data_IF_668874616324
#
_entry.id   IF_668874616324
#
_cell.length_a   1.000
_cell.length_b   1.000
_cell.length_c   1.000
_cell.angle_alpha   90.00
_cell.angle_beta   90.00
_cell.angle_gamma   90.00
#
_symmetry.space_group_name_H-M   'P 1'
#
loop_
_entity.id
_entity.type
_entity.pdbx_description
1 polymer ?
#
# COMPACT_ATOMS: atom_id res chain seq x y z
N UNK A 1 4.86 -44.43 -44.55
CA UNK A 1 5.75 -45.91 -44.44
C UNK A 1 7.15 -45.88 -44.92
N UNK A 2 7.87 -46.97 -43.65
CA UNK A 2 8.26 -46.58 -42.64
C UNK A 2 9.89 -46.42 -42.21
N UNK A 3 10.70 -46.01 -41.13
CA UNK A 3 11.73 -46.75 -40.47
C UNK A 3 12.95 -46.39 -41.01
N UNK A 4 14.22 -46.14 -40.20
CA UNK A 4 14.49 -46.26 -38.44
C UNK A 4 14.91 -45.09 -38.52
N UNK A 5 15.64 -44.85 -37.02
CA UNK A 5 16.17 -45.19 -36.21
C UNK A 5 16.52 -44.52 -34.61
N UNK A 6 16.65 -45.33 -33.57
CA UNK A 6 17.48 -45.13 -32.93
C UNK A 6 18.57 -43.84 -33.00
N UNK A 7 19.11 -42.63 -31.74
CA UNK A 7 18.44 -42.51 -29.97
C UNK A 7 18.35 -41.10 -29.60
N UNK A 8 18.27 -40.82 -28.40
CA UNK A 8 18.49 -40.85 -27.59
C UNK A 8 17.25 -40.91 -25.92
N UNK A 9 17.36 -41.54 -24.37
CA UNK A 9 16.48 -41.00 -23.89
C UNK A 9 17.43 -39.67 -22.88
N UNK A 10 17.28 -38.86 -22.84
CA UNK A 10 17.19 -38.03 -21.45
C UNK A 10 16.11 -37.78 -21.06
N UNK A 11 15.09 -38.61 -20.20
CA UNK A 11 14.45 -37.99 -19.01
C UNK A 11 15.64 -37.36 -17.36
N UNK A 12 15.49 -36.18 -17.68
CA UNK A 12 15.60 -35.28 -16.46
C UNK A 12 14.93 -33.59 -16.40
N UNK A 13 14.42 -33.49 -15.37
CA UNK A 13 14.79 -31.93 -15.04
C UNK A 13 13.72 -31.50 -15.53
N UNK A 14 12.64 -31.82 -14.60
CA UNK A 14 11.27 -30.71 -14.35
C UNK A 14 11.49 -29.72 -13.13
N UNK A 15 12.15 -28.23 -13.23
CA UNK A 15 12.48 -27.63 -12.84
C UNK A 15 12.69 -25.92 -13.08
N UNK A 16 11.63 -25.46 -12.57
CA UNK A 16 11.36 -24.08 -12.68
C UNK A 16 11.79 -23.08 -13.39
N UNK A 17 11.02 -22.54 -14.22
CA UNK A 17 10.56 -21.22 -14.64
C UNK A 17 10.03 -20.57 -13.35
N UNK A 18 10.46 -20.03 -12.28
CA UNK A 18 9.81 -19.66 -10.75
C UNK A 18 9.98 -18.45 -10.84
N UNK A 19 9.15 -16.82 -11.05
CA UNK A 19 9.73 -15.61 -10.36
C UNK A 19 10.65 -14.91 -11.17
N UNK A 20 10.42 -14.30 -12.05
CA UNK A 20 10.47 -13.06 -12.31
C UNK A 20 8.94 -12.36 -13.13
N UNK A 21 8.52 -12.70 -12.17
CA UNK A 21 6.90 -11.76 -11.82
C UNK A 21 7.40 -10.72 -10.39
N UNK A 22 8.05 -10.09 -11.64
CA UNK A 22 8.45 -8.53 -10.61
C UNK A 22 6.81 -8.02 -10.09
N UNK A 23 7.13 -7.40 -8.88
CA UNK A 23 5.61 -7.05 -8.05
C UNK A 23 5.63 -5.79 -8.25
N UNK A 24 6.07 -4.76 -9.05
CA UNK A 24 5.64 -3.59 -9.50
C UNK A 24 4.26 -3.64 -10.14
N UNK A 25 3.44 -4.09 -9.52
CA UNK A 25 2.09 -3.91 -9.20
C UNK A 25 1.63 -2.00 -9.93
N UNK A 26 1.47 -2.44 -11.44
CA UNK A 26 0.92 -1.09 -11.81
C UNK A 26 -0.38 -0.35 -11.03
N UNK A 27 0.11 0.47 -10.24
CA UNK A 27 -0.90 0.99 -9.48
C UNK A 27 -2.20 1.59 -10.00
N UNK A 28 -3.59 0.78 -9.79
CA UNK A 28 -4.37 1.18 -10.24
C UNK A 28 -5.51 1.75 -9.22
N UNK A 29 -6.68 2.57 -9.36
CA UNK A 29 -7.65 2.87 -8.59
C UNK A 29 -8.13 1.19 -7.71
N UNK A 30 -8.30 0.24 -7.91
CA UNK A 30 -8.12 -1.01 -7.65
C UNK A 30 -7.65 -1.25 -6.13
N UNK A 31 -6.17 -1.20 -6.57
CA UNK A 31 -5.06 -2.19 -6.08
C UNK A 31 -4.84 -0.52 -4.94
N UNK A 32 -5.22 0.48 -5.40
CA UNK A 32 -5.32 1.74 -3.83
C UNK A 32 -6.54 1.66 -2.93
N UNK A 33 -7.88 1.23 -3.66
CA UNK A 33 -8.93 0.77 -3.20
C UNK A 33 -8.79 -0.28 -1.65
N UNK A 34 -8.37 -1.38 -2.24
CA UNK A 34 -7.81 -2.73 -1.50
C UNK A 34 -7.35 -1.81 -0.94
N UNK A 35 -6.29 -1.92 -0.66
CA UNK A 35 -5.39 -1.59 0.31
C UNK A 35 -5.64 -0.12 0.85
N UNK A 36 -6.19 0.34 1.14
CA UNK A 36 -6.16 1.75 1.53
C UNK A 36 -7.56 2.47 1.93
N UNK A 37 -8.78 1.91 1.70
CA UNK A 37 -10.10 2.25 2.16
C UNK A 37 -10.73 1.38 3.01
N UNK A 38 -11.02 1.84 3.90
CA UNK A 38 -11.96 1.07 5.22
C UNK A 38 -13.03 1.55 5.18
N UNK A 39 -14.05 1.05 5.33
CA UNK A 39 -15.42 1.21 5.84
C UNK A 39 -15.81 2.22 7.25
N UNK A 40 -16.97 2.90 7.34
CA UNK A 40 -16.75 3.82 8.76
C UNK A 40 -17.14 2.27 9.88
N UNK A 41 -17.64 1.43 9.90
CA UNK A 41 -17.58 0.85 10.76
C UNK A 41 -17.00 -0.38 11.25
N UNK A 42 -16.53 -0.51 12.86
CA UNK A 42 -15.64 -1.42 13.14
C UNK A 42 -14.28 -1.05 13.88
N UNK A 43 -13.77 -1.48 15.09
CA UNK A 43 -13.00 -1.39 15.73
C UNK A 43 -11.72 -1.93 15.63
N UNK A 44 -10.62 -1.77 16.30
CA UNK A 44 -8.81 -1.38 15.67
C UNK A 44 -8.59 -2.78 14.97
N UNK A 45 -9.04 -3.27 14.00
CA UNK A 45 -8.73 -4.51 13.32
C UNK A 45 -7.49 -4.44 12.37
N UNK A 46 -5.76 -3.95 12.86
CA UNK A 46 -5.13 -3.62 12.27
C UNK A 46 -4.71 -4.71 11.40
N UNK A 47 -4.16 -5.73 11.78
CA UNK A 47 -3.54 -7.31 11.83
C UNK A 47 -4.75 -8.24 10.49
N UNK A 48 -5.92 -7.85 10.89
CA UNK A 48 -6.51 -8.71 9.91
C UNK A 48 -6.54 -7.54 8.57
N UNK A 49 -6.92 -6.49 8.46
CA UNK A 49 -6.57 -5.58 7.13
C UNK A 49 -5.78 -5.60 6.96
N UNK A 50 -4.60 -5.83 7.10
CA UNK A 50 -3.46 -6.21 6.40
C UNK A 50 -2.82 -7.30 6.30
N UNK A 51 -3.11 -8.51 6.66
CA UNK A 51 -3.48 -9.36 5.88
C UNK A 51 -3.97 -10.20 4.99
N UNK A 52 -5.58 -9.58 5.30
CA UNK A 52 -6.50 -9.85 4.68
C UNK A 52 -6.50 -8.61 3.18
N UNK A 53 -5.44 -7.80 3.09
CA UNK A 53 -5.72 -6.82 1.79
C UNK A 53 -4.02 -7.09 1.07
N UNK A 54 -3.20 -8.30 2.03
CA UNK A 54 -2.00 -8.78 0.82
C UNK A 54 -0.90 -7.56 0.98
N UNK A 55 -1.10 -6.79 2.12
CA UNK A 55 -0.20 -5.44 2.29
C UNK A 55 1.29 -5.87 2.39
N UNK A 56 1.16 -6.93 3.35
CA UNK A 56 2.35 -7.54 4.10
C UNK A 56 3.69 -8.55 3.30
N UNK A 57 4.03 -8.20 2.27
CA UNK A 57 4.50 -9.95 1.35
C UNK A 57 5.79 -9.72 1.20
N UNK A 58 5.55 -11.06 2.18
CA UNK A 58 7.23 -11.35 2.61
C UNK A 58 8.13 -10.75 3.53
N UNK A 59 7.21 -9.69 4.31
CA UNK A 59 7.60 -8.38 5.05
C UNK A 59 6.55 -7.87 5.93
N UNK A 60 7.06 -7.22 6.87
CA UNK A 60 6.15 -6.72 7.68
C UNK A 60 6.21 -4.83 7.31
N UNK A 61 4.97 -4.57 6.94
CA UNK A 61 5.19 -2.81 7.03
C UNK A 61 5.46 -2.14 8.15
N UNK A 62 6.45 -1.23 8.39
CA UNK A 62 6.54 -0.53 9.78
C UNK A 62 5.26 0.14 10.43
N UNK A 63 4.72 0.87 8.99
CA UNK A 63 3.44 1.43 8.90
C UNK A 63 2.23 1.00 7.75
N UNK A 64 1.32 1.39 7.92
CA UNK A 64 0.56 1.14 7.02
C UNK A 64 -1.26 1.78 7.59
N UNK A 65 -1.25 3.22 6.27
CA UNK A 65 -2.51 3.71 7.21
C UNK A 65 -3.78 3.41 6.04
N UNK A 66 -4.93 3.21 6.84
CA UNK A 66 -6.00 3.45 6.17
C UNK A 66 -7.22 4.37 6.42
N UNK A 67 -7.82 4.92 5.05
CA UNK A 67 -8.42 6.17 5.14
C UNK A 67 -9.64 5.70 5.09
N UNK A 68 -10.19 6.06 6.48
CA UNK A 68 -11.86 5.92 6.35
C UNK A 68 -12.91 6.74 5.95
N UNK A 69 -13.39 6.27 4.53
CA UNK A 69 -14.09 6.60 3.37
C UNK A 69 -14.58 5.84 2.69
N UNK A 70 -15.79 6.41 2.27
CA UNK A 70 -16.17 5.84 1.09
C UNK A 70 -15.56 5.78 -0.33
N UNK A 71 -15.78 4.62 -1.25
CA UNK A 71 -14.75 5.26 -2.93
C UNK A 71 -15.75 6.36 -3.40
N UNK A 72 -16.66 6.89 -3.40
CA UNK A 72 -17.10 8.10 -4.12
C UNK A 72 -16.41 9.24 -3.63
N UNK A 73 -16.29 9.86 -2.09
CA UNK A 73 -15.49 10.80 -1.83
C UNK A 73 -13.89 10.83 -1.98
N UNK A 74 -13.49 9.74 -2.34
CA UNK A 74 -12.11 9.51 -2.61
C UNK A 74 -11.70 9.37 -4.54
N UNK A 75 -12.59 9.03 -4.87
CA UNK A 75 -12.67 9.65 -6.17
C UNK A 75 -13.00 10.97 -7.01
N UNK A 76 -13.67 11.94 -5.89
CA UNK A 76 -13.59 12.69 -6.22
C UNK A 76 -12.45 14.23 -5.89
N UNK A 77 -11.33 13.28 -4.86
CA UNK A 77 -10.51 14.41 -5.15
C UNK A 77 -9.61 14.34 -6.43
N UNK A 78 -9.57 13.43 -7.23
CA UNK A 78 -9.00 13.25 -8.48
C UNK A 78 -10.36 13.79 -9.96
N UNK A 79 -11.15 13.94 -9.33
CA UNK A 79 -11.87 14.19 -10.25
C UNK A 79 -11.99 15.62 -10.90
N UNK A 80 -11.96 15.37 -12.84
CA UNK A 80 -11.46 16.99 -13.69
C UNK A 80 -10.07 16.89 -13.66
N UNK A 81 -9.02 16.33 -12.93
CA UNK A 81 -7.52 16.77 -12.49
C UNK A 81 -6.50 15.96 -13.76
N UNK A 82 -6.84 14.69 -14.03
CA UNK A 82 -6.50 14.25 -15.09
C UNK A 82 -5.15 13.39 -14.68
N UNK A 83 -3.81 13.45 -14.97
CA UNK A 83 -2.68 12.96 -14.34
C UNK A 83 -1.79 13.75 -13.65
N UNK A 84 -2.09 13.69 -12.05
CA UNK A 84 -1.13 14.68 -11.57
C UNK A 84 -0.47 14.15 -10.31
N UNK A 85 0.84 14.41 -9.82
CA UNK A 85 1.23 13.44 -8.62
C UNK A 85 0.80 13.82 -7.08
N UNK A 86 0.78 15.17 -6.94
CA UNK A 86 0.29 15.70 -5.40
C UNK A 86 -0.85 16.78 -5.04
N UNK A 87 -1.76 16.10 -5.46
CA UNK A 87 -3.13 16.50 -5.47
C UNK A 87 -3.76 16.54 -3.90
N UNK A 88 -3.52 17.90 -2.94
CA UNK A 88 -4.25 17.65 -1.82
C UNK A 88 -5.86 18.06 -1.63
N UNK A 89 -6.71 16.73 -0.96
CA UNK A 89 -8.14 16.78 -0.84
C UNK A 89 -8.19 18.37 0.47
N UNK A 90 -9.39 18.86 -0.46
CA UNK A 90 -10.19 19.52 -0.12
C UNK A 90 -10.76 19.73 1.55
N UNK A 91 -11.65 18.55 1.07
CA UNK A 91 -11.90 17.73 2.53
C UNK A 91 -11.29 17.41 3.22
N UNK A 92 -11.30 17.04 4.67
CA UNK A 92 -10.30 16.22 5.56
C UNK A 92 -11.33 14.82 5.86
N UNK A 93 -10.22 13.56 6.33
CA UNK A 93 -10.46 12.74 6.38
C UNK A 93 -10.45 11.98 7.58
N UNK A 94 -10.74 10.97 8.42
CA UNK A 94 -9.88 10.31 9.32
C UNK A 94 -9.08 8.80 8.88
N UNK A 95 -8.19 8.82 9.35
CA UNK A 95 -6.97 7.80 8.91
C UNK A 95 -6.71 7.08 10.19
N UNK A 96 -6.91 5.56 10.05
CA UNK A 96 -6.50 4.84 10.80
C UNK A 96 -5.05 4.11 10.75
N UNK A 97 -4.23 5.00 11.39
CA UNK A 97 -2.63 4.48 11.30
C UNK A 97 -2.15 3.08 11.89
N UNK A 98 -1.79 2.27 11.41
CA UNK A 98 -1.36 0.94 11.96
C UNK A 98 0.12 1.47 11.42
N UNK A 99 0.80 0.76 13.24
CA UNK A 99 1.99 0.83 13.20
C UNK A 99 3.04 -0.49 13.50
N UNK A 100 3.84 -0.86 13.50
CA UNK A 100 4.37 -2.46 13.44
C UNK A 100 4.71 -2.41 15.40
N UNK A 101 4.34 -3.26 15.99
CA UNK A 101 5.03 -3.52 17.55
C UNK A 101 6.11 -3.59 17.32
N UNK A 102 6.67 -3.40 18.42
CA UNK A 102 8.98 -3.30 18.92
C UNK A 102 9.00 -4.67 18.65
N UNK A 103 9.47 -4.85 17.45
CA UNK A 103 9.76 -6.88 17.50
C UNK A 103 8.95 -7.91 16.77
N UNK A 104 7.82 -7.44 16.54
CA UNK A 104 7.28 -8.10 15.51
C UNK A 104 8.09 -8.37 13.82
N UNK A 105 6.91 -9.62 13.60
CA UNK A 105 8.65 -9.64 12.14
C UNK A 105 7.58 -11.00 11.61
N UNK A 106 8.03 -10.81 10.40
CA UNK A 106 7.36 -11.65 9.52
C UNK A 106 7.35 -12.99 9.87
N UNK A 107 6.02 -14.66 9.76
CA UNK A 107 4.94 -14.07 9.22
C UNK A 107 4.10 -13.05 10.51
N UNK A 108 4.46 -13.12 11.54
CA UNK A 108 3.55 -12.94 12.63
C UNK A 108 3.81 -10.81 12.94
N UNK A 109 3.02 -10.53 12.14
CA UNK A 109 3.72 -9.31 11.86
C UNK A 109 2.23 -8.36 13.13
N UNK A 110 2.32 -7.99 14.02
CA UNK A 110 1.34 -7.17 15.00
C UNK A 110 1.77 -5.75 15.31
N UNK A 111 0.54 -5.33 15.21
CA UNK A 111 0.12 -3.79 14.90
C UNK A 111 -0.62 -2.92 15.94
N UNK A 112 -0.20 -2.15 16.48
CA UNK A 112 -0.74 -1.09 16.68
C UNK A 112 -1.45 0.12 16.32
N UNK A 113 -2.98 -0.01 16.19
CA UNK A 113 -3.82 1.01 15.11
C UNK A 113 -3.87 2.45 16.54
N UNK A 114 -3.86 3.67 15.62
CA UNK A 114 -4.77 4.84 16.03
C UNK A 114 -4.90 5.21 14.97
N UNK A 115 -5.59 6.52 16.00
CA UNK A 115 -7.09 7.30 14.95
C UNK A 115 -6.40 8.49 15.10
N UNK A 116 -6.09 9.40 13.31
CA UNK A 116 -6.07 10.59 13.44
C UNK A 116 -7.09 10.79 12.68
N UNK A 117 -8.30 11.95 13.39
CA UNK A 117 -9.19 12.93 12.68
C UNK A 117 -8.49 14.02 11.95
N UNK A 118 -9.62 14.84 10.99
CA UNK A 118 -9.47 16.02 10.61
C UNK A 118 -8.01 16.28 9.74
N UNK A 119 -7.34 15.11 9.00
CA UNK A 119 -6.68 15.36 7.73
C UNK A 119 -6.97 15.33 6.55
N UNK A 120 -5.89 16.58 5.99
CA UNK A 120 -6.14 16.18 4.30
C UNK A 120 -5.22 14.70 4.31
N UNK A 121 -5.80 14.17 3.06
CA UNK A 121 -4.97 13.22 2.09
C UNK A 121 -4.10 13.89 1.04
N UNK A 122 -2.93 13.62 0.73
CA UNK A 122 -2.51 14.00 -0.75
C UNK A 122 -2.46 12.50 -1.30
N UNK A 123 -2.64 12.81 -2.70
CA UNK A 123 -3.06 11.83 -3.54
C UNK A 123 -1.99 11.59 -4.99
N UNK A 124 -1.44 10.89 -5.30
CA UNK A 124 -1.57 10.99 -7.05
C UNK A 124 -2.53 10.59 -7.82
N UNK A 125 -2.89 10.89 -8.47
CA UNK A 125 -4.09 10.99 -9.63
C UNK A 125 -3.62 10.38 -11.04
N UNK A 126 -4.35 9.76 -11.56
CA UNK A 126 -4.09 9.02 -12.75
C UNK A 126 -5.75 8.65 -13.48
N UNK A 127 -5.88 9.15 -14.32
CA UNK A 127 -7.21 9.23 -15.64
C UNK A 127 -8.04 9.55 -14.56
N UNK A 128 -8.10 10.86 -13.80
CA UNK A 128 -9.09 11.34 -13.38
C UNK A 128 -9.42 10.16 -11.92
N UNK A 129 -8.37 9.52 -11.64
CA UNK A 129 -8.97 8.49 -10.01
C UNK A 129 -7.63 8.53 -9.25
N UNK A 130 -7.76 8.36 -8.19
CA UNK A 130 -6.63 8.27 -7.23
C UNK A 130 -6.11 6.94 -6.80
N UNK A 131 -4.39 7.03 -7.30
CA UNK A 131 -3.85 5.26 -7.59
C UNK A 131 -2.53 5.49 -6.28
N UNK A 132 -2.44 6.22 -5.52
CA UNK A 132 -1.38 6.29 -4.74
C UNK A 132 -1.97 6.92 -3.66
N UNK A 133 -1.96 6.88 -2.17
CA UNK A 133 -1.77 8.04 -0.90
C UNK A 133 -0.53 7.98 -0.12
N UNK A 134 -0.24 9.99 -0.03
CA UNK A 134 1.05 10.10 0.57
C UNK A 134 1.04 10.36 2.09
N UNK A 135 1.38 9.61 3.24
CA UNK A 135 1.48 9.89 4.54
C UNK A 135 2.62 10.32 4.95
N UNK A 136 2.14 10.81 6.14
CA UNK A 136 3.49 11.34 7.11
C UNK A 136 5.22 10.84 6.81
N UNK A 137 4.98 9.59 6.28
CA UNK A 137 6.54 8.44 5.92
C UNK A 137 7.03 8.30 4.60
N UNK A 138 6.04 8.34 3.93
CA UNK A 138 6.13 8.51 2.11
C UNK A 138 6.05 9.61 1.12
N UNK A 139 5.24 10.39 1.89
CA UNK A 139 5.22 12.03 1.08
C UNK A 139 6.28 12.36 0.75
N UNK A 140 7.00 13.09 0.01
CA UNK A 140 7.94 13.74 -0.88
C UNK A 140 7.90 15.07 0.03
N UNK A 141 9.61 14.84 0.67
CA UNK A 141 9.70 16.58 1.00
C UNK A 141 9.36 17.68 0.58
N UNK A 142 8.49 18.95 0.29
CA UNK A 142 8.63 20.03 -0.26
C UNK A 142 10.34 20.48 -0.31
N UNK A 143 10.75 21.07 -1.71
CA UNK A 143 12.43 21.63 -1.63
C UNK A 143 12.16 22.43 -0.50
N UNK A 144 13.44 22.76 -0.26
CA UNK A 144 13.34 23.64 1.72
C UNK A 144 13.10 23.58 2.40
N UNK A 145 12.23 22.26 2.57
CA UNK A 145 11.78 21.78 3.84
C UNK A 145 12.41 21.33 5.31
N UNK A 146 12.96 22.33 5.82
CA UNK A 146 13.98 22.00 6.78
C UNK A 146 13.63 19.96 7.61
N UNK A 147 14.42 19.69 8.09
CA UNK A 147 14.59 18.20 8.82
C UNK A 147 13.67 18.69 10.12
N UNK A 148 12.71 17.77 10.92
CA UNK A 148 11.92 18.18 12.02
C UNK A 148 13.05 17.63 13.02
N UNK A 149 13.29 18.31 13.57
CA UNK A 149 14.72 18.13 14.87
C UNK A 149 13.61 16.83 15.79
N UNK A 150 14.40 15.92 16.28
CA UNK A 150 14.32 15.00 16.69
C UNK A 150 13.57 15.57 18.54
N UNK A 151 12.51 15.46 18.35
CA UNK A 151 11.79 16.17 20.03
C UNK A 151 12.74 15.03 21.31
N UNK A 152 13.67 16.45 21.85
CA UNK A 152 14.12 15.79 22.85
C UNK A 152 12.74 15.61 23.90
N UNK A 153 12.99 14.42 24.79
CA UNK A 153 11.67 13.94 25.64
C UNK A 153 11.82 15.04 26.76
N UNK A 154 10.75 15.61 27.10
CA UNK A 154 11.12 16.25 28.45
C UNK A 154 11.50 14.99 29.74
N UNK A 155 12.23 16.08 30.42
CA UNK A 155 13.05 15.04 31.58
C UNK A 155 12.28 15.72 32.82
#
# INVERSE_FOLDING_TARGET
>A
MPTTRTSAVFRLGCLLILMLVDDSSLATFETFRRQNIRDPIGENECEEMIRGREINVRTCKEAHPFIVSTEIELRDICKGKGNLDMITSTRKFTIVRCVLNRGAKYPDCKYQGSVLTNRPLVVKCENNLPIHFYDDTNRPRPAGSARHAPVCPCK
#
